data_IF_951998108852
#
_entry.id   IF_951998108852
#
_cell.length_a   1.000
_cell.length_b   1.000
_cell.length_c   1.000
_cell.angle_alpha   90.00
_cell.angle_beta   90.00
_cell.angle_gamma   90.00
#
_symmetry.space_group_name_H-M   'P 1'
#
loop_
_entity.id
_entity.type
_entity.pdbx_description
1 polymer ?
#
# COMPACT_ATOMS: atom_id res chain seq x y z
N UNK A 1 9.12 -18.78 0.20
CA UNK A 1 7.49 -19.82 0.35
C UNK A 1 7.96 -21.04 -1.24
N UNK A 2 8.55 -20.83 -2.48
CA UNK A 2 8.38 -21.47 -3.70
C UNK A 2 9.60 -22.28 -3.95
N UNK A 3 10.46 -22.17 -3.57
CA UNK A 3 11.84 -22.72 -3.29
C UNK A 3 11.90 -24.32 -3.20
N UNK A 4 12.32 -24.89 -4.16
CA UNK A 4 12.63 -26.49 -4.04
C UNK A 4 13.33 -27.06 -2.39
N UNK A 5 12.69 -27.97 -1.66
CA UNK A 5 13.39 -28.36 -0.75
C UNK A 5 14.94 -28.65 -1.44
N UNK A 6 14.91 -30.17 -2.49
CA UNK A 6 16.22 -30.46 -2.77
C UNK A 6 16.43 -29.76 -4.63
N UNK A 7 17.10 -28.89 -4.20
CA UNK A 7 18.08 -28.10 -5.71
C UNK A 7 18.56 -29.13 -6.47
N UNK A 8 18.29 -29.32 -7.98
CA UNK A 8 18.44 -30.11 -8.86
C UNK A 8 18.16 -29.09 -9.94
N UNK A 9 19.57 -28.69 -10.35
CA UNK A 9 19.62 -27.90 -11.57
C UNK A 9 19.55 -26.21 -11.66
N UNK A 10 19.16 -25.14 -12.02
CA UNK A 10 19.02 -24.14 -12.05
C UNK A 10 17.91 -23.58 -11.61
N UNK A 11 17.60 -22.83 -10.31
CA UNK A 11 16.65 -21.98 -9.87
C UNK A 11 15.81 -21.80 -11.14
N UNK A 12 14.06 -21.95 -10.92
CA UNK A 12 13.11 -21.64 -11.61
C UNK A 12 12.72 -19.88 -11.23
N UNK A 13 11.97 -19.58 -12.57
CA UNK A 13 11.65 -18.45 -11.79
C UNK A 13 10.45 -18.07 -10.75
N UNK A 14 9.63 -19.18 -10.50
CA UNK A 14 9.34 -19.01 -9.74
C UNK A 14 9.74 -19.19 -8.13
N UNK A 15 10.48 -20.27 -7.98
CA UNK A 15 11.49 -19.87 -6.75
C UNK A 15 11.67 -18.86 -6.25
N UNK A 16 12.27 -17.29 -7.01
CA UNK A 16 12.49 -16.03 -6.82
C UNK A 16 11.53 -15.41 -6.16
N UNK A 17 9.91 -16.03 -6.26
CA UNK A 17 9.13 -14.97 -6.03
C UNK A 17 8.94 -15.53 -4.34
N UNK A 18 9.11 -13.95 -3.47
CA UNK A 18 8.73 -13.68 -1.74
C UNK A 18 7.38 -13.53 -2.00
N UNK A 19 6.24 -13.75 -1.53
CA UNK A 19 5.44 -14.18 -1.01
C UNK A 19 5.27 -14.04 0.82
N UNK A 20 4.77 -13.04 1.57
CA UNK A 20 4.30 -12.94 2.80
C UNK A 20 2.94 -12.16 3.24
N UNK A 21 2.78 -12.80 4.41
CA UNK A 21 1.08 -12.32 4.85
C UNK A 21 1.44 -11.99 6.18
N UNK A 22 0.83 -11.07 6.29
CA UNK A 22 0.35 -10.13 8.00
C UNK A 22 -1.79 -10.11 7.68
N UNK A 23 -1.62 -10.33 8.76
CA UNK A 23 -3.16 -9.85 9.27
C UNK A 23 -3.17 -9.28 10.87
N UNK A 24 -3.94 -8.72 10.79
CA UNK A 24 -4.33 -7.53 11.90
C UNK A 24 -6.05 -7.75 12.23
N UNK A 25 -6.41 -7.44 13.47
CA UNK A 25 -7.77 -8.08 13.82
C UNK A 25 -7.78 -6.79 15.32
N UNK A 26 -8.67 -5.78 14.94
CA UNK A 26 -9.20 -5.00 15.83
C UNK A 26 -10.58 -5.08 16.26
N UNK A 27 -11.08 -5.15 17.40
CA UNK A 27 -12.47 -5.29 17.63
C UNK A 27 -12.53 -4.31 19.72
N UNK A 28 -12.86 -3.43 19.29
CA UNK A 28 -12.93 -1.99 20.27
C UNK A 28 -14.71 -1.88 20.39
N UNK A 29 -15.01 -1.33 22.09
CA UNK A 29 -16.50 -1.31 22.64
C UNK A 29 -16.27 -0.33 23.25
N UNK A 30 -16.81 1.09 23.23
CA UNK A 30 -17.20 2.12 23.93
C UNK A 30 -18.34 2.03 24.36
N UNK A 31 -18.50 1.64 25.56
CA UNK A 31 -19.44 1.08 26.54
C UNK A 31 -19.37 1.09 28.73
N UNK A 32 -20.63 1.06 28.89
CA UNK A 32 -20.80 1.38 30.46
C UNK A 32 -19.98 -0.22 30.62
N UNK A 33 -19.27 -0.18 32.03
CA UNK A 33 -18.85 -1.32 32.07
C UNK A 33 -19.61 -2.59 32.58
N UNK A 34 -20.75 -2.25 33.17
CA UNK A 34 -21.90 -3.71 33.34
C UNK A 34 -22.64 -4.19 31.86
N UNK A 35 -22.14 -3.45 30.74
CA UNK A 35 -22.95 -4.16 29.23
C UNK A 35 -21.36 -4.37 28.50
N UNK A 36 -20.90 -4.53 28.86
CA UNK A 36 -19.10 -5.07 28.30
C UNK A 36 -19.17 -6.14 27.97
N UNK A 37 -19.95 -7.36 28.72
CA UNK A 37 -20.02 -8.91 28.50
C UNK A 37 -21.54 -9.05 27.87
N UNK A 38 -22.50 -8.12 28.18
CA UNK A 38 -23.61 -8.24 27.24
C UNK A 38 -24.12 -7.56 25.78
N UNK A 39 -23.08 -6.63 25.54
CA UNK A 39 -23.46 -5.94 24.38
C UNK A 39 -22.98 -7.17 23.17
N UNK A 40 -23.41 -7.44 22.18
CA UNK A 40 -23.23 -7.88 20.94
C UNK A 40 -22.24 -7.98 20.08
N UNK A 41 -21.25 -8.62 19.78
CA UNK A 41 -19.82 -8.56 19.42
C UNK A 41 -20.42 -7.97 17.98
N UNK A 42 -21.27 -8.27 16.92
CA UNK A 42 -21.08 -7.72 15.62
C UNK A 42 -21.57 -6.37 15.64
N UNK A 43 -22.46 -5.71 16.50
CA UNK A 43 -23.36 -4.68 16.46
C UNK A 43 -22.44 -2.94 17.23
N UNK A 44 -22.39 -3.51 18.47
CA UNK A 44 -22.08 -3.01 19.46
C UNK A 44 -20.40 -2.56 19.75
N UNK A 45 -19.58 -3.66 18.95
CA UNK A 45 -18.68 -3.59 18.80
C UNK A 45 -17.88 -2.81 17.80
N UNK A 46 -16.88 -2.10 17.77
CA UNK A 46 -15.93 -2.14 16.17
C UNK A 46 -15.34 -2.67 15.63
N UNK A 47 -15.40 -3.90 14.87
CA UNK A 47 -14.35 -4.88 14.34
C UNK A 47 -13.99 -4.39 12.81
N UNK A 48 -12.66 -4.68 12.63
CA UNK A 48 -12.20 -4.19 11.47
C UNK A 48 -10.69 -5.68 11.38
N UNK A 49 -11.02 -6.25 10.55
CA UNK A 49 -9.64 -7.23 10.18
C UNK A 49 -8.64 -6.35 8.67
N UNK A 50 -7.61 -6.63 8.85
CA UNK A 50 -6.72 -5.94 8.12
C UNK A 50 -5.85 -7.28 7.16
N UNK A 51 -5.62 -7.28 6.16
CA UNK A 51 -4.66 -8.34 5.29
C UNK A 51 -3.90 -7.82 4.82
N UNK A 52 -2.47 -8.05 4.64
CA UNK A 52 -1.48 -7.25 3.80
C UNK A 52 -0.41 -8.31 3.12
N UNK A 53 -0.47 -8.87 1.93
CA UNK A 53 -0.23 -9.71 0.57
C UNK A 53 0.61 -8.87 -0.59
N UNK A 54 2.29 -8.86 0.16
CA UNK A 54 3.27 -7.96 -1.04
C UNK A 54 3.78 -9.29 -1.17
N UNK A 55 3.69 -9.39 -2.56
CA UNK A 55 4.15 -10.25 -3.56
C UNK A 55 5.45 -9.76 -4.47
N UNK A 56 6.56 -9.70 -4.38
CA UNK A 56 7.93 -9.82 -5.61
C UNK A 56 8.51 -10.86 -5.52
N UNK A 57 9.24 -10.39 -7.07
CA UNK A 57 10.48 -11.10 -7.15
C UNK A 57 11.61 -10.43 -7.70
N UNK A 58 12.93 -11.02 -7.48
CA UNK A 58 14.01 -10.13 -8.58
C UNK A 58 14.61 -11.07 -9.05
N UNK A 59 14.92 -10.55 -10.48
CA UNK A 59 15.37 -11.58 -11.47
C UNK A 59 16.95 -10.45 -12.07
N UNK A 60 17.69 -10.94 -11.93
CA UNK A 60 19.13 -10.59 -12.23
C UNK A 60 19.01 -10.48 -13.66
N UNK A 61 18.93 -9.47 -14.42
CA UNK A 61 19.18 -9.84 -16.40
C UNK A 61 20.76 -9.48 -16.43
N UNK A 62 21.41 -10.14 -17.69
CA UNK A 62 22.50 -10.18 -17.97
C UNK A 62 24.02 -9.99 -16.89
N UNK A 63 23.67 -10.62 -15.50
CA UNK A 63 24.69 -10.35 -14.88
C UNK A 63 24.28 -8.83 -14.28
N UNK A 64 23.79 -7.88 -14.83
CA UNK A 64 24.28 -6.16 -14.67
C UNK A 64 22.88 -5.79 -14.07
N UNK A 65 21.34 -6.02 -14.84
CA UNK A 65 20.65 -5.51 -14.12
C UNK A 65 19.58 -6.16 -13.23
N UNK A 66 19.33 -6.04 -12.03
CA UNK A 66 18.38 -6.47 -11.18
C UNK A 66 16.95 -5.67 -11.65
N UNK A 67 15.48 -6.44 -12.08
CA UNK A 67 14.48 -6.55 -12.63
C UNK A 67 13.56 -6.69 -11.33
N UNK A 68 12.59 -5.99 -10.52
CA UNK A 68 12.17 -6.40 -9.56
C UNK A 68 10.27 -5.94 -9.89
N UNK A 69 9.63 -6.92 -10.21
CA UNK A 69 8.30 -7.05 -9.87
C UNK A 69 7.94 -7.17 -8.53
N UNK A 70 6.96 -6.46 -8.17
CA UNK A 70 5.72 -6.43 -7.39
C UNK A 70 4.68 -6.14 -7.37
N UNK A 71 3.63 -6.32 -6.38
CA UNK A 71 2.34 -6.49 -6.07
C UNK A 71 2.04 -6.43 -4.52
N UNK A 72 1.38 -5.62 -3.92
CA UNK A 72 0.90 -5.33 -2.82
C UNK A 72 -0.64 -5.32 -2.92
N UNK A 73 -1.18 -6.25 -2.46
CA UNK A 73 -2.62 -6.51 -2.17
C UNK A 73 -3.05 -6.57 -0.66
N UNK A 74 -3.89 -5.00 0.15
CA UNK A 74 -4.51 -5.09 0.73
C UNK A 74 -5.90 -5.19 0.81
N UNK A 75 -6.49 -6.13 1.59
CA UNK A 75 -7.82 -6.01 2.31
C UNK A 75 -8.26 -6.16 3.42
N UNK A 76 -9.57 -5.22 3.76
CA UNK A 76 -10.28 -5.01 4.78
C UNK A 76 -11.09 -5.09 4.93
N UNK A 77 -11.08 -6.24 5.86
CA UNK A 77 -12.78 -6.70 6.47
C UNK A 77 -13.55 -5.70 7.79
N UNK A 78 -14.46 -5.80 7.01
CA UNK A 78 -15.82 -5.02 8.29
C UNK A 78 -17.14 -5.62 8.42
N UNK A 79 -17.81 -5.11 9.35
CA UNK A 79 -18.87 -5.95 10.09
C UNK A 79 -20.20 -4.91 10.14
N UNK A 80 -19.54 -3.86 9.68
CA UNK A 80 -20.73 -2.86 9.61
C UNK A 80 -20.53 -1.97 7.80
N UNK A 81 -21.02 -1.26 7.26
CA UNK A 81 -21.29 0.00 6.86
C UNK A 81 -22.58 1.05 7.38
N UNK A 82 -21.68 2.46 7.06
CA UNK A 82 -22.86 3.70 7.69
C UNK A 82 -23.46 4.03 6.44
N UNK A 83 -24.74 3.89 6.17
CA UNK A 83 -25.32 4.77 5.41
C UNK A 83 -25.66 6.24 5.90
N UNK A 84 -25.80 7.47 4.66
CA UNK A 84 -25.42 8.78 5.17
C UNK A 84 -26.37 9.06 3.88
N UNK A 85 -27.76 10.09 4.72
CA UNK A 85 -28.21 10.94 4.17
C UNK A 85 -28.58 12.28 4.72
N UNK A 86 -28.94 13.51 3.99
CA UNK A 86 -29.43 14.96 4.16
C UNK A 86 -30.27 14.54 4.62
N UNK A 87 -29.76 15.81 5.99
CA UNK A 87 -30.84 16.21 6.87
C UNK A 87 -31.51 17.53 6.69
N UNK A 88 -32.91 17.52 6.76
CA UNK A 88 -32.92 18.98 6.69
C UNK A 88 -33.13 19.82 7.36
N UNK A 89 -33.57 19.23 8.52
CA UNK A 89 -33.04 20.38 9.75
C UNK A 89 -31.60 21.02 10.27
N UNK A 90 -30.73 20.09 10.25
CA UNK A 90 -29.43 20.03 10.30
C UNK A 90 -28.67 21.32 8.70
N UNK A 91 -29.51 20.67 7.93
CA UNK A 91 -28.76 21.30 7.01
C UNK A 91 -27.21 20.46 6.70
N UNK A 92 -27.45 18.75 6.84
CA UNK A 92 -26.11 18.09 6.73
C UNK A 92 -26.39 16.62 6.19
N UNK A 93 -25.47 16.38 5.57
CA UNK A 93 -25.19 15.01 5.84
C UNK A 93 -24.76 14.36 7.22
N UNK A 94 -25.71 13.26 7.25
CA UNK A 94 -25.31 12.87 8.92
C UNK A 94 -25.66 11.10 8.54
N UNK A 95 -25.13 9.61 9.33
CA UNK A 95 -25.26 9.10 9.62
C UNK A 95 -26.86 8.45 9.89
N UNK A 96 -27.56 8.09 8.70
CA UNK A 96 -29.42 7.61 8.98
C UNK A 96 -29.59 6.11 9.15
N UNK A 97 -28.55 5.13 8.74
CA UNK A 97 -28.72 3.44 9.24
C UNK A 97 -27.33 3.43 9.11
N UNK A 98 -27.10 2.26 10.32
CA UNK A 98 -25.76 1.59 10.40
C UNK A 98 -26.69 -0.05 9.46
N UNK A 99 -26.33 -0.74 8.53
CA UNK A 99 -26.15 -1.70 8.29
C UNK A 99 -25.07 -2.76 8.59
N UNK A 100 -25.16 -3.68 9.23
CA UNK A 100 -24.54 -4.65 9.84
C UNK A 100 -24.68 -6.26 8.95
N UNK A 101 -23.24 -5.98 8.61
CA UNK A 101 -22.94 -7.65 7.92
C UNK A 101 -21.41 -7.95 7.27
N UNK A 102 -21.01 -8.96 6.67
CA UNK A 102 -19.61 -8.67 6.30
C UNK A 102 -19.34 -8.15 4.60
N UNK A 103 -18.33 -6.88 4.87
CA UNK A 103 -18.12 -6.10 3.93
C UNK A 103 -16.79 -6.34 3.53
N UNK A 104 -16.06 -6.25 2.09
CA UNK A 104 -14.51 -6.39 2.04
C UNK A 104 -14.35 -4.95 1.39
N UNK A 105 -13.40 -4.44 1.32
CA UNK A 105 -12.90 -3.48 0.85
C UNK A 105 -11.31 -3.74 0.47
N UNK A 106 -10.50 -3.70 -0.77
CA UNK A 106 -9.81 -4.07 -0.90
C UNK A 106 -8.89 -2.86 -1.70
N UNK A 107 -7.58 -2.96 -1.98
CA UNK A 107 -7.06 -2.49 -2.65
C UNK A 107 -5.78 -2.85 -3.02
N UNK A 108 -5.26 -2.64 -4.05
CA UNK A 108 -4.06 -3.02 -4.93
C UNK A 108 -3.00 -2.25 -5.61
N UNK A 109 -1.67 -2.28 -5.61
CA UNK A 109 -0.51 -1.78 -6.35
C UNK A 109 -0.09 -2.34 -6.95
N UNK A 110 0.82 -2.55 -8.51
CA UNK A 110 1.47 -3.17 -9.15
C UNK A 110 2.91 -1.88 -9.01
N UNK A 111 4.60 -2.40 -9.07
CA UNK A 111 5.34 -1.85 -9.19
C UNK A 111 5.64 -2.59 -10.21
N UNK A 112 7.16 -2.26 -10.97
CA UNK A 112 8.39 -2.89 -11.73
C UNK A 112 9.46 -2.24 -11.36
N UNK A 113 10.39 -2.15 -10.57
CA UNK A 113 12.19 -1.81 -10.20
C UNK A 113 12.89 -2.20 -11.28
N UNK A 114 13.95 -1.20 -12.05
CA UNK A 114 15.03 -1.65 -12.19
C UNK A 114 16.27 -0.87 -11.24
N UNK A 115 17.58 -1.46 -11.61
CA UNK A 115 18.67 -1.15 -10.65
C UNK A 115 20.10 -1.77 -11.44
N UNK A 116 20.84 -1.09 -11.56
CA UNK A 116 22.25 -1.70 -11.67
C UNK A 116 23.70 -1.47 -11.18
N UNK A 117 24.48 -1.88 -10.42
CA UNK A 117 25.64 -1.32 -9.69
C UNK A 117 26.97 -0.68 -11.00
N UNK A 118 27.69 0.44 -10.81
CA UNK A 118 28.52 0.83 -11.81
C UNK A 118 29.48 1.32 -10.99
N UNK A 119 30.68 0.57 -11.11
CA UNK A 119 31.72 0.30 -10.43
C UNK A 119 32.65 1.33 -10.94
N UNK A 120 33.79 2.40 -10.74
CA UNK A 120 35.13 3.18 -10.94
C UNK A 120 35.94 3.50 -9.67
N UNK A 121 36.95 2.70 -10.31
CA UNK A 121 38.05 3.01 -9.28
C UNK A 121 38.94 4.00 -10.11
N UNK A 122 39.77 5.20 -9.31
CA UNK A 122 40.55 6.11 -9.29
C UNK A 122 41.81 6.08 -8.52
N UNK A 123 42.97 6.57 -9.20
CA UNK A 123 43.79 7.12 -8.30
C UNK A 123 44.06 8.31 -8.48
N UNK A 124 44.21 9.34 -7.24
CA UNK A 124 44.59 10.49 -7.54
C UNK A 124 45.27 11.16 -7.92
N UNK A 125 45.83 12.00 -8.99
CA UNK A 125 47.30 12.12 -9.96
C UNK A 125 47.76 13.66 -8.37
N UNK A 126 47.20 13.84 -7.61
CA UNK A 126 47.80 15.03 -6.59
C UNK A 126 48.12 14.46 -5.33
N UNK A 127 48.78 13.02 -5.27
CA UNK A 127 48.93 12.29 -3.91
C UNK A 127 49.75 11.38 -4.48
N UNK A 128 50.52 11.00 -5.30
CA UNK A 128 50.89 10.07 -5.79
C UNK A 128 52.18 9.49 -4.87
N UNK A 129 52.54 10.17 -3.89
CA UNK A 129 53.90 9.43 -2.32
C UNK A 129 52.47 8.37 -1.00
N UNK A 130 50.87 9.46 -1.22
CA UNK A 130 50.49 8.57 -0.20
C UNK A 130 49.26 7.30 -1.76
N UNK A 131 50.11 6.38 -1.49
CA UNK A 131 48.84 5.13 -1.89
C UNK A 131 47.42 5.49 -1.84
N UNK A 132 47.27 6.52 -2.54
CA UNK A 132 45.67 6.45 -2.19
C UNK A 132 44.90 5.61 -3.29
N UNK A 133 43.91 4.88 -3.05
CA UNK A 133 42.69 4.47 -4.20
C UNK A 133 41.51 4.79 -3.81
N UNK A 134 40.71 5.63 -4.61
CA UNK A 134 39.10 5.54 -4.42
C UNK A 134 38.62 5.10 -5.64
N UNK A 135 37.42 4.60 -4.58
CA UNK A 135 35.84 3.52 -5.03
C UNK A 135 34.85 4.61 -5.33
N UNK A 136 34.43 4.12 -6.37
CA UNK A 136 33.04 5.38 -6.60
C UNK A 136 32.38 3.66 -6.60
N UNK A 137 30.96 3.76 -6.03
CA UNK A 137 29.88 3.03 -6.80
C UNK A 137 28.80 3.99 -7.10
N UNK A 138 28.33 3.70 -8.13
CA UNK A 138 27.33 4.59 -8.57
C UNK A 138 25.70 3.47 -8.84
N UNK A 139 24.53 3.82 -8.36
CA UNK A 139 23.76 2.77 -8.42
C UNK A 139 22.31 3.82 -8.90
N UNK A 140 22.17 3.52 -10.38
CA UNK A 140 21.04 4.22 -10.88
C UNK A 140 19.84 2.93 -10.48
N UNK A 141 18.51 4.14 -10.51
CA UNK A 141 17.57 2.97 -10.57
C UNK A 141 16.25 4.02 -11.06
N UNK A 142 15.79 3.60 -11.82
CA UNK A 142 14.44 2.98 -12.20
C UNK A 142 13.29 2.62 -11.49
N UNK A 143 12.22 3.15 -11.26
CA UNK A 143 10.76 2.34 -10.96
C UNK A 143 9.56 2.99 -11.68
N UNK A 144 8.85 2.55 -11.86
CA UNK A 144 7.61 2.55 -12.27
C UNK A 144 6.28 1.42 -11.10
N UNK A 145 5.48 2.55 -11.20
CA UNK A 145 4.45 1.54 -10.16
C UNK A 145 2.75 2.32 -10.76
N UNK A 146 2.00 1.60 -10.46
CA UNK A 146 0.58 2.13 -10.96
C UNK A 146 -0.46 1.11 -10.04
N UNK A 147 -1.74 2.04 -9.64
CA UNK A 147 -2.86 1.69 -8.58
C UNK A 147 -4.03 1.88 -10.00
N UNK A 148 -5.27 1.10 -9.32
CA UNK A 148 -6.16 1.64 -10.26
C UNK A 148 -6.80 2.96 -9.50
N UNK A 149 -8.24 3.37 -9.88
CA UNK A 149 -8.90 4.58 -9.25
C UNK A 149 -10.02 3.69 -8.35
N UNK A 150 -10.08 3.17 -6.81
CA UNK A 150 -10.71 2.98 -5.89
C UNK A 150 -12.36 3.77 -5.92
N UNK A 151 -12.06 4.82 -6.17
CA UNK A 151 -13.32 5.75 -6.22
C UNK A 151 -14.22 5.12 -7.15
N UNK A 152 -14.14 4.13 -8.22
CA UNK A 152 -14.85 3.82 -9.00
C UNK A 152 -16.15 2.78 -8.72
N UNK A 153 -17.57 3.63 -9.17
CA UNK A 153 -18.46 2.55 -8.58
C UNK A 153 -18.58 1.37 -8.26
N UNK A 154 -17.95 0.88 -8.88
CA UNK A 154 -17.90 -1.21 -9.32
C UNK A 154 -17.10 -1.55 -7.97
N UNK A 155 -16.58 -0.86 -7.22
CA UNK A 155 -15.63 -1.19 -5.99
C UNK A 155 -16.60 -0.88 -4.85
N UNK A 156 -17.54 -0.19 -5.11
CA UNK A 156 -18.66 0.35 -4.03
C UNK A 156 -17.87 1.45 -2.96
N UNK A 157 -17.33 1.56 -3.25
CA UNK A 157 -16.64 2.01 -1.75
C UNK A 157 -16.72 3.78 -1.42
N UNK A 158 -16.89 3.94 -2.34
CA UNK A 158 -18.07 5.26 -2.21
C UNK A 158 -18.95 5.55 -2.55
N UNK A 159 -20.35 5.97 -1.96
CA UNK A 159 -21.93 6.72 -2.49
C UNK A 159 -22.17 8.26 -2.26
N UNK A 160 -22.65 8.81 -3.43
CA UNK A 160 -23.29 9.77 -3.37
C UNK A 160 -24.43 9.97 -2.73
N UNK A 161 -24.60 11.30 -2.19
CA UNK A 161 -26.14 12.03 -1.83
C UNK A 161 -26.45 13.05 -2.17
N UNK A 162 -27.66 13.22 -3.18
CA UNK A 162 -28.01 14.46 -3.61
C UNK A 162 -28.54 15.26 -2.87
N UNK A 163 -28.76 16.27 -2.63
CA UNK A 163 -29.60 17.16 -2.03
C UNK A 163 -29.91 19.00 -2.76
N UNK A 164 -30.63 19.66 -2.45
CA UNK A 164 -30.98 20.98 -2.32
C UNK A 164 -30.63 21.99 -1.49
N UNK A 165 -29.76 22.45 -2.11
CA UNK A 165 -29.24 23.70 -1.29
C UNK A 165 -30.34 25.46 -0.73
N UNK A 166 -29.67 25.75 -0.28
CA UNK A 166 -30.75 26.99 0.56
C UNK A 166 -30.76 27.92 -0.86
N UNK A 167 -30.57 27.46 -2.10
CA UNK A 167 -31.03 28.31 -3.56
C UNK A 167 -31.47 27.82 -4.05
N UNK A 168 -32.39 26.66 -3.93
CA UNK A 168 -32.95 25.52 -4.41
C UNK A 168 -31.96 24.98 -5.71
N UNK A 169 -30.70 25.15 -5.80
CA UNK A 169 -30.12 24.40 -6.95
C UNK A 169 -29.54 22.43 -5.96
N UNK A 170 -29.50 21.87 -6.33
CA UNK A 170 -29.21 19.97 -6.49
C UNK A 170 -27.76 20.03 -6.33
N UNK A 171 -27.61 19.63 -5.35
CA UNK A 171 -25.84 19.53 -4.64
C UNK A 171 -25.24 18.07 -4.38
N UNK A 172 -24.58 18.03 -4.91
CA UNK A 172 -23.76 16.23 -4.94
C UNK A 172 -22.91 16.33 -3.71
N UNK A 173 -22.81 15.44 -2.87
CA UNK A 173 -22.35 15.53 -1.78
C UNK A 173 -21.49 13.49 -1.89
N UNK A 174 -20.62 13.35 -1.92
CA UNK A 174 -19.85 12.40 -1.78
C UNK A 174 -19.84 11.59 -0.57
N UNK A 175 -19.32 10.43 -0.15
CA UNK A 175 -19.21 9.77 0.96
C UNK A 175 -18.49 8.63 1.39
N UNK A 176 -18.42 7.90 2.01
CA UNK A 176 -18.10 6.23 1.95
C UNK A 176 -18.65 5.69 3.23
N UNK A 177 -19.54 4.85 2.82
CA UNK A 177 -20.07 3.66 3.75
C UNK A 177 -19.37 2.65 4.94
N UNK A 178 -18.02 3.27 4.63
CA UNK A 178 -16.51 2.81 5.24
C UNK A 178 -16.06 3.68 6.40
N UNK A 179 -16.21 4.81 5.81
CA UNK A 179 -15.79 6.07 6.79
C UNK A 179 -15.69 6.00 8.15
N UNK A 180 -14.60 6.29 8.73
CA UNK A 180 -14.77 5.87 10.13
C UNK A 180 -14.33 4.38 10.95
N UNK A 181 -14.30 3.40 9.72
CA UNK A 181 -14.10 2.06 10.18
C UNK A 181 -12.49 1.56 10.30
N UNK A 182 -11.88 0.95 11.33
CA UNK A 182 -10.96 0.60 12.26
C UNK A 182 -10.00 0.56 11.14
N UNK A 183 -9.56 0.51 10.02
CA UNK A 183 -8.70 0.24 9.12
C UNK A 183 -8.80 1.84 7.89
N UNK A 184 -9.94 2.46 7.92
CA UNK A 184 -10.07 3.55 6.78
C UNK A 184 -10.49 2.80 5.22
N UNK A 185 -10.42 3.42 3.82
CA UNK A 185 -10.33 2.83 2.85
C UNK A 185 -9.66 3.13 2.04
N UNK A 186 -9.20 2.89 1.00
CA UNK A 186 -8.70 3.07 -0.31
C UNK A 186 -8.78 4.21 -0.84
N UNK A 187 -7.78 5.31 -0.89
CA UNK A 187 -8.05 6.35 -1.45
C UNK A 187 -8.46 6.59 -2.88
N UNK A 188 -8.96 7.54 -3.68
CA UNK A 188 -9.52 8.08 -5.00
C UNK A 188 -8.35 8.03 -5.88
N UNK A 189 -8.70 7.83 -7.18
CA UNK A 189 -7.84 8.39 -8.37
C UNK A 189 -6.85 7.55 -8.79
N UNK A 190 -6.77 7.10 -10.37
CA UNK A 190 -6.03 6.19 -10.84
C UNK A 190 -4.74 6.73 -10.56
N UNK A 191 -3.51 5.89 -10.23
CA UNK A 191 -2.08 6.48 -9.81
C UNK A 191 -1.55 5.80 -11.18
N UNK A 192 -0.36 6.66 -11.54
CA UNK A 192 0.89 6.01 -12.26
C UNK A 192 2.04 6.98 -12.13
N UNK A 193 3.26 6.53 -11.43
CA UNK A 193 4.29 7.11 -10.79
C UNK A 193 5.40 6.41 -11.84
N UNK A 194 6.47 7.57 -12.70
CA UNK A 194 7.60 7.17 -12.71
C UNK A 194 8.89 7.88 -11.96
N UNK A 195 9.75 6.80 -11.56
CA UNK A 195 10.53 7.44 -10.28
C UNK A 195 12.45 7.25 -10.89
N UNK A 196 13.22 7.75 -10.66
CA UNK A 196 14.44 7.83 -11.77
C UNK A 196 15.53 8.29 -10.59
N UNK A 197 16.63 7.47 -9.94
CA UNK A 197 17.05 7.81 -8.64
C UNK A 197 18.61 7.65 -9.22
N UNK A 198 19.68 8.40 -8.75
CA UNK A 198 20.82 7.74 -8.53
C UNK A 198 21.23 8.09 -7.23
N UNK A 199 21.71 6.83 -6.54
CA UNK A 199 22.77 6.75 -5.37
C UNK A 199 24.26 6.53 -5.52
N UNK A 200 25.06 7.52 -5.11
CA UNK A 200 26.25 7.65 -5.31
C UNK A 200 27.12 7.45 -3.85
N UNK A 201 28.54 6.46 -4.09
CA UNK A 201 29.08 5.92 -2.74
C UNK A 201 30.14 6.12 -3.03
N UNK A 202 31.23 6.75 -2.48
CA UNK A 202 32.60 7.36 -2.79
C UNK A 202 33.23 6.97 -1.20
N UNK A 203 34.29 5.69 -1.54
CA UNK A 203 35.24 5.28 -0.34
C UNK A 203 36.78 5.60 -0.67
N UNK A 204 37.72 5.85 0.35
CA UNK A 204 38.56 6.12 0.08
C UNK A 204 39.84 5.18 0.88
N UNK A 205 40.72 4.75 0.11
CA UNK A 205 41.50 3.19 0.78
C UNK A 205 42.77 4.36 0.97
N UNK A 206 43.85 4.58 2.24
CA UNK A 206 45.10 5.00 2.24
C UNK A 206 45.81 3.89 2.91
N UNK A 207 47.40 3.64 2.02
CA UNK A 207 48.52 2.82 2.36
C UNK A 207 48.78 3.72 4.02
N UNK A 208 48.81 2.98 5.14
CA UNK A 208 50.05 3.75 5.72
C UNK A 208 51.01 3.43 5.82
#
# INVERSE_FOLDING_TARGET
>A
PFKRKKASGDESWYEKISLSYTGRLTNSIKTKDDLIFKSNLIKDWTNGMNHSVPISATFTLFKYFNLTPSVNYTERWYTRKVMQDWNEDKKNVLPVDTLYGFYRVYNYNASLGLNTKIYGMYKPLFAKKKEIQIRHVVTPQLSISAAPDFGASNYGYYETVTYTDSNGEPQVREYSPYAGSSFGIPGKGKQGNISFDVSNNVEMKMKS
#
